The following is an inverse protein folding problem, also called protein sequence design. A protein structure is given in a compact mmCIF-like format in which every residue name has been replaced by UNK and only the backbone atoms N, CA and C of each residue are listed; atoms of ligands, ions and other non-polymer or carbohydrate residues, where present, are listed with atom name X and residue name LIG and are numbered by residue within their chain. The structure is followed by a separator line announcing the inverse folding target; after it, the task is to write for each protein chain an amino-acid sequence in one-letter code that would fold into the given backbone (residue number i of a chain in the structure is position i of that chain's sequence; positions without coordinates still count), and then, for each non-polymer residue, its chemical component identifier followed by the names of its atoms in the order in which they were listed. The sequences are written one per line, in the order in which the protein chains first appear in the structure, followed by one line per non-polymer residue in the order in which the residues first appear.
data_IF_976960286826
#
_entry.id   IF_976960286826
#
_cell.length_a   1.000
_cell.length_b   1.000
_cell.length_c   1.000
_cell.angle_alpha   90.00
_cell.angle_beta   90.00
_cell.angle_gamma   90.00
#
_symmetry.space_group_name_H-M   'P 1'
#
loop_
_entity.id
_entity.type
_entity.pdbx_description
1 polymer ?
#
# COMPACT_ATOMS: atom_id res chain seq x y z
N UNK A 1 -10.20 22.56 34.87
CA UNK A 1 -9.42 22.99 33.84
C UNK A 1 -10.49 22.42 32.33
N UNK A 2 -11.89 21.74 32.71
CA UNK A 2 -12.42 21.68 31.33
C UNK A 2 -13.35 23.28 31.07
N UNK A 3 -13.76 23.83 32.23
CA UNK A 3 -13.54 25.21 31.68
C UNK A 3 -12.81 26.05 31.04
N UNK A 4 -11.59 26.03 31.04
CA UNK A 4 -10.90 26.40 30.38
C UNK A 4 -10.66 26.00 28.79
N UNK A 5 -10.61 24.87 28.62
CA UNK A 5 -11.17 24.39 27.11
C UNK A 5 -12.47 24.88 26.72
N UNK A 6 -13.59 25.23 27.58
CA UNK A 6 -14.57 25.69 26.85
C UNK A 6 -14.24 27.58 26.28
N UNK A 7 -13.76 27.88 26.90
CA UNK A 7 -13.25 29.31 26.50
C UNK A 7 -12.95 29.53 25.17
N UNK A 8 -11.90 28.17 25.20
CA UNK A 8 -11.49 28.50 23.89
C UNK A 8 -12.19 27.34 22.82
N UNK A 9 -12.98 28.25 22.23
CA UNK A 9 -13.85 27.09 20.91
C UNK A 9 -12.77 27.31 19.94
N UNK A 10 -11.78 26.87 19.91
CA UNK A 10 -11.25 25.50 18.76
C UNK A 10 -12.08 24.01 18.68
N UNK A 11 -13.28 23.72 19.13
CA UNK A 11 -13.79 22.76 18.44
C UNK A 11 -14.10 22.76 16.65
N UNK A 12 -13.03 22.09 16.62
CA UNK A 12 -13.07 22.39 14.70
C UNK A 12 -14.71 21.75 14.14
N UNK A 13 -15.21 22.62 13.32
CA UNK A 13 -16.58 22.52 12.69
C UNK A 13 -16.33 21.81 12.28
N UNK A 14 -17.48 20.66 11.74
CA UNK A 14 -17.30 19.59 10.46
C UNK A 14 -16.82 19.97 9.20
N UNK A 15 -17.29 21.21 8.79
CA UNK A 15 -16.88 21.94 8.00
C UNK A 15 -15.95 22.19 7.95
N UNK A 16 -14.75 22.60 8.71
CA UNK A 16 -13.42 23.13 8.76
C UNK A 16 -12.83 21.58 8.79
N UNK A 17 -12.78 20.30 8.72
CA UNK A 17 -12.41 19.40 9.11
C UNK A 17 -11.98 18.51 7.66
N UNK A 18 -13.45 19.06 6.70
CA UNK A 18 -13.60 18.08 5.27
C UNK A 18 -12.71 19.54 4.78
N UNK A 19 -12.50 20.59 4.67
CA UNK A 19 -11.85 21.85 3.85
C UNK A 19 -10.20 21.27 4.42
N UNK A 20 -10.31 21.31 5.79
CA UNK A 20 -8.29 20.82 5.98
C UNK A 20 -8.12 19.35 5.12
N UNK A 21 -8.91 18.30 5.43
CA UNK A 21 -8.60 17.06 4.19
C UNK A 21 -8.43 17.31 2.97
N UNK A 22 -9.51 18.52 2.53
CA UNK A 22 -9.30 19.12 0.82
C UNK A 22 -8.16 19.08 0.55
N UNK A 23 -7.78 19.98 1.40
CA UNK A 23 -6.41 21.06 1.42
C UNK A 23 -5.27 20.35 1.66
N UNK A 24 -5.55 18.89 2.05
CA UNK A 24 -4.43 18.01 2.09
C UNK A 24 -4.16 17.31 0.72
N UNK A 25 -5.21 16.78 0.58
CA UNK A 25 -5.70 15.31 -0.60
C UNK A 25 -4.78 16.58 -2.23
N UNK A 26 -5.67 17.83 -2.67
CA UNK A 26 -5.20 18.50 -3.25
C UNK A 26 -3.92 18.84 -3.78
N UNK A 27 -2.60 19.26 -3.08
CA UNK A 27 -1.63 19.78 -3.28
C UNK A 27 -0.55 18.34 -2.68
N UNK A 28 -1.13 17.43 -2.62
CA UNK A 28 -0.41 15.99 -2.49
C UNK A 28 -0.63 15.59 -3.83
N UNK A 29 -2.06 15.60 -4.33
CA UNK A 29 -2.47 15.06 -5.68
C UNK A 29 -1.26 15.91 -6.90
N UNK A 30 -1.21 17.21 -6.29
CA UNK A 30 -0.52 18.14 -7.42
C UNK A 30 1.19 17.64 -7.46
N UNK A 31 1.59 17.64 -6.07
CA UNK A 31 2.72 17.13 -6.25
C UNK A 31 3.34 15.75 -6.50
N UNK A 32 2.41 14.61 -6.69
CA UNK A 32 2.56 13.33 -7.10
C UNK A 32 2.61 13.40 -9.04
N UNK A 33 1.44 14.25 -9.28
CA UNK A 33 1.34 14.24 -10.73
C UNK A 33 2.24 15.13 -11.25
N UNK A 34 2.59 16.06 -11.03
CA UNK A 34 3.43 16.91 -11.58
C UNK A 34 5.17 16.70 -11.10
N UNK A 35 5.58 15.25 -10.33
CA UNK A 35 6.22 15.09 -10.03
C UNK A 35 6.78 13.93 -11.33
N UNK A 36 5.52 13.19 -11.33
CA UNK A 36 5.55 11.95 -12.79
C UNK A 36 5.76 12.73 -13.87
N UNK A 37 4.62 13.71 -14.59
CA UNK A 37 4.56 14.46 -15.11
C UNK A 37 6.06 15.23 -15.75
N UNK A 38 6.77 15.70 -14.86
CA UNK A 38 8.20 16.57 -15.10
C UNK A 38 8.89 15.45 -15.34
N UNK A 39 9.17 14.59 -14.83
CA UNK A 39 10.20 13.40 -14.73
C UNK A 39 10.28 12.86 -16.45
N UNK A 40 8.70 12.62 -16.62
CA UNK A 40 8.78 12.01 -17.97
C UNK A 40 9.15 13.15 -18.98
N UNK A 41 9.36 14.53 -18.72
CA UNK A 41 9.38 15.49 -19.56
C UNK A 41 10.64 15.83 -19.70
N UNK A 42 11.20 14.72 -18.66
CA UNK A 42 12.92 15.34 -18.88
C UNK A 42 13.60 16.27 -18.01
N UNK A 43 12.61 17.48 -17.18
CA UNK A 43 12.75 18.59 -16.79
C UNK A 43 13.41 18.03 -15.40
N UNK A 44 13.41 16.97 -14.94
CA UNK A 44 13.66 16.46 -13.45
C UNK A 44 14.31 15.12 -13.41
N UNK A 45 15.26 14.98 -12.49
CA UNK A 45 16.37 13.75 -12.32
C UNK A 45 15.40 12.82 -11.80
N UNK A 46 15.50 11.57 -12.93
CA UNK A 46 14.99 10.34 -12.77
C UNK A 46 15.46 9.77 -11.40
N UNK A 47 16.84 9.60 -11.22
CA UNK A 47 17.39 8.91 -9.90
C UNK A 47 16.96 9.08 -8.53
N UNK A 48 16.28 10.34 -8.31
CA UNK A 48 15.54 10.89 -6.91
C UNK A 48 13.60 10.39 -7.20
N UNK A 49 13.31 9.87 -8.00
CA UNK A 49 11.68 9.54 -8.54
C UNK A 49 11.45 8.63 -7.43
N UNK A 50 12.05 7.09 -7.37
CA UNK A 50 11.96 6.61 -6.38
C UNK A 50 11.36 6.67 -4.98
N UNK A 51 12.47 7.15 -4.76
CA UNK A 51 12.57 8.01 -3.25
C UNK A 51 11.76 8.81 -2.90
N UNK A 52 11.21 10.02 -4.20
CA UNK A 52 10.55 11.06 -3.92
C UNK A 52 8.99 10.45 -4.04
N UNK A 53 8.74 9.69 -4.86
CA UNK A 53 7.07 8.71 -4.75
C UNK A 53 6.91 7.72 -3.65
N UNK A 54 8.00 6.99 -3.13
CA UNK A 54 8.08 6.78 -1.38
C UNK A 54 7.40 7.48 -0.62
N UNK A 55 8.21 8.62 -0.32
CA UNK A 55 7.82 9.57 0.74
C UNK A 55 6.68 10.10 0.09
N UNK A 56 6.14 10.65 -0.59
CA UNK A 56 4.52 11.22 -0.98
C UNK A 56 3.29 9.88 -1.18
N UNK A 57 3.63 9.02 -0.94
CA UNK A 57 2.81 7.90 -0.87
C UNK A 57 2.93 7.40 0.95
N UNK A 58 3.86 7.80 1.57
CA UNK A 58 4.08 7.01 2.79
C UNK A 58 3.41 8.58 3.91
N UNK A 59 3.34 9.81 2.92
CA UNK A 59 2.39 11.18 3.51
C UNK A 59 1.18 10.68 3.30
N UNK A 60 0.87 10.32 2.52
CA UNK A 60 -0.59 9.87 2.22
C UNK A 60 -1.33 8.78 3.12
N UNK A 61 -0.33 7.71 3.32
CA UNK A 61 -0.81 6.65 4.18
C UNK A 61 -0.96 6.63 5.57
N UNK A 62 0.42 7.68 6.16
CA UNK A 62 0.23 8.30 7.84
C UNK A 62 -0.95 9.25 7.49
N UNK A 63 -1.34 9.65 6.90
CA UNK A 63 -2.70 10.83 6.81
C UNK A 63 -3.98 9.85 7.15
N UNK A 64 -4.19 9.07 6.13
CA UNK A 64 -4.72 7.49 5.94
C UNK A 64 -5.20 7.24 7.32
N UNK A 65 -4.53 6.86 8.04
CA UNK A 65 -4.81 6.11 8.74
C UNK A 65 -4.79 6.70 10.65
N UNK A 66 -5.19 5.74 11.20
CA UNK A 66 -5.49 6.57 12.50
C UNK A 66 -3.85 7.02 13.44
N UNK A 67 -3.79 8.38 14.26
CA UNK A 67 -3.16 8.50 14.79
C UNK A 67 -2.13 7.83 15.75
N UNK A 68 -2.46 6.70 16.01
CA UNK A 68 -2.19 5.98 16.70
C UNK A 68 -1.10 5.24 15.82
N UNK A 69 -1.31 5.02 14.38
CA UNK A 69 -0.22 3.95 13.81
C UNK A 69 1.28 4.87 13.03
N UNK A 70 0.76 6.05 13.41
CA UNK A 70 2.18 7.48 12.88
C UNK A 70 3.09 6.58 13.61
N UNK A 71 3.81 6.44 14.30
CA UNK A 71 4.78 6.24 15.28
C UNK A 71 5.73 5.03 14.55
N UNK A 72 4.26 3.99 14.33
CA UNK A 72 4.81 2.34 13.54
C UNK A 72 5.34 2.77 12.50
N UNK A 73 5.09 3.71 11.52
CA UNK A 73 5.52 4.24 10.21
C UNK A 73 6.93 4.60 10.50
N UNK A 74 7.59 4.97 11.47
CA UNK A 74 9.02 5.57 11.63
C UNK A 74 10.07 4.20 12.18
N UNK A 75 8.85 3.09 12.41
CA UNK A 75 9.68 1.66 12.48
C UNK A 75 9.86 1.18 11.47
N UNK A 76 8.96 1.58 10.53
CA UNK A 76 9.20 0.77 9.29
C UNK A 76 9.91 1.36 8.55
N UNK A 77 10.60 3.00 8.35
CA UNK A 77 11.33 3.95 7.85
C UNK A 77 12.74 2.98 8.48
N UNK A 78 12.88 2.61 9.47
CA UNK A 78 14.19 2.06 10.32
C UNK A 78 14.42 1.08 9.68
N UNK A 79 13.60 0.00 9.39
CA UNK A 79 13.33 -1.51 9.30
C UNK A 79 13.79 -1.57 7.61
N UNK A 80 12.95 -0.84 6.85
CA UNK A 80 13.33 -0.54 5.22
C UNK A 80 14.48 0.10 4.77
N UNK A 81 15.31 1.02 5.84
CA UNK A 81 16.31 1.38 6.13
C UNK A 81 17.33 -0.06 6.31
N UNK A 82 17.13 -0.79 6.89
CA UNK A 82 18.35 -1.99 7.43
C UNK A 82 18.04 -3.18 5.92
N UNK A 83 17.05 -3.44 6.12
CA UNK A 83 16.61 -4.55 4.54
C UNK A 83 17.18 -4.37 3.46
N UNK A 84 17.21 -2.44 3.39
CA UNK A 84 17.97 -2.20 1.98
C UNK A 84 19.52 -2.05 2.12
N UNK A 85 19.82 -1.78 2.92
CA UNK A 85 21.33 -1.62 3.40
C UNK A 85 21.81 -3.51 3.13
N UNK A 86 20.90 -4.34 3.53
CA UNK A 86 21.42 -5.53 3.55
C UNK A 86 21.35 -6.36 2.19
N UNK A 87 20.44 -6.03 1.57
CA UNK A 87 19.77 -5.96 -0.02
C UNK A 87 21.59 -5.66 -0.76
N UNK A 88 22.17 -4.60 -0.52
CA UNK A 88 22.89 -3.52 -1.17
C UNK A 88 24.34 -4.14 -1.13
N UNK A 89 24.52 -4.81 -0.26
CA UNK A 89 26.16 -5.73 0.27
C UNK A 89 25.56 -7.11 -0.27
N UNK A 90 24.87 -7.53 -0.03
CA UNK A 90 24.94 -8.90 -1.05
C UNK A 90 25.81 -9.47 -1.31
N UNK A 91 27.17 -10.16 -1.41
CA UNK A 91 27.80 -10.49 -2.55
C UNK A 91 27.39 -10.65 -3.98
N UNK A 92 27.51 -10.20 -4.48
CA UNK A 92 26.63 -10.71 -6.36
C UNK A 92 27.47 -12.01 -6.85
N UNK A 93 28.08 -12.61 -5.94
CA UNK A 93 28.95 -13.67 -6.82
C UNK A 93 27.88 -15.14 -5.99
N UNK A 94 26.86 -14.71 -4.95
CA UNK A 94 26.34 -15.32 -4.35
C UNK A 94 24.78 -15.65 -4.81
N UNK A 95 24.24 -14.75 -5.38
CA UNK A 95 23.18 -14.14 -6.19
C UNK A 95 22.87 -13.73 -7.15
N UNK A 96 22.60 -14.62 -8.51
CA UNK A 96 21.89 -14.14 -9.35
C UNK A 96 21.18 -12.88 -9.61
N UNK A 97 21.65 -11.94 -10.63
CA UNK A 97 20.16 -10.61 -10.60
C UNK A 97 18.61 -11.10 -10.14
N UNK A 98 18.14 -12.62 -11.04
CA UNK A 98 17.12 -12.91 -10.72
C UNK A 98 16.59 -13.10 -9.63
N UNK A 99 17.58 -14.01 -8.94
CA UNK A 99 17.43 -14.57 -7.56
C UNK A 99 17.24 -13.49 -6.25
N UNK A 100 17.75 -12.24 -6.56
CA UNK A 100 17.49 -10.90 -5.75
C UNK A 100 16.01 -10.30 -5.43
N UNK A 101 15.60 -10.35 -7.14
CA UNK A 101 14.49 -9.77 -7.79
C UNK A 101 13.73 -10.58 -6.39
N UNK A 102 13.42 -12.01 -6.88
CA UNK A 102 12.58 -12.89 -6.21
C UNK A 102 12.53 -13.17 -4.86
N UNK A 103 13.73 -12.77 -4.16
CA UNK A 103 13.99 -12.84 -2.59
C UNK A 103 13.53 -11.70 -1.82
N UNK A 104 13.44 -10.40 -2.73
CA UNK A 104 13.37 -9.05 -2.24
C UNK A 104 11.87 -8.97 -2.32
N UNK A 105 10.86 -9.81 -3.61
CA UNK A 105 9.66 -9.64 -3.44
C UNK A 105 8.99 -10.55 -2.23
N UNK A 106 9.79 -11.26 -1.82
CA UNK A 106 9.21 -12.37 -1.36
C UNK A 106 9.24 -12.32 0.75
N UNK A 107 10.29 -10.82 0.84
CA UNK A 107 10.41 -10.51 2.03
C UNK A 107 9.09 -9.29 1.91
N UNK A 108 8.90 -8.74 1.02
CA UNK A 108 8.12 -7.43 0.75
C UNK A 108 6.68 -8.31 1.27
N UNK A 109 6.30 -9.63 0.42
CA UNK A 109 5.17 -10.15 0.50
C UNK A 109 4.83 -10.38 2.34
N UNK A 110 6.03 -11.68 2.79
CA UNK A 110 5.96 -11.47 4.25
C UNK A 110 5.43 -10.25 5.40
N UNK A 111 6.16 -9.17 4.86
CA UNK A 111 6.38 -7.71 5.96
C UNK A 111 4.83 -7.56 5.58
N UNK A 112 4.33 -7.03 4.34
CA UNK A 112 3.05 -6.36 3.95
C UNK A 112 1.83 -7.70 4.83
N UNK A 113 1.92 -8.93 4.93
CA UNK A 113 0.55 -10.04 5.63
C UNK A 113 1.13 -9.59 7.07
N UNK A 114 2.45 -9.50 7.45
CA UNK A 114 2.99 -9.05 8.88
C UNK A 114 2.50 -7.61 9.50
N UNK A 115 2.66 -6.96 8.80
CA UNK A 115 2.27 -5.97 9.21
C UNK A 115 1.09 -5.04 8.97
N UNK A 116 -0.21 -6.09 8.49
CA UNK A 116 -1.33 -6.02 8.00
C UNK A 116 -1.91 -6.14 9.32
N UNK A 117 -1.60 -7.76 9.81
CA UNK A 117 -1.90 -8.11 10.91
C UNK A 117 -1.57 -7.71 12.36
N UNK A 118 -0.42 -6.48 12.19
CA UNK A 118 -0.01 -5.84 13.14
C UNK A 118 -0.39 -4.24 13.67
N UNK A 119 -1.00 -4.12 12.13
CA UNK A 119 -2.48 -2.24 12.48
C UNK A 119 -3.78 -3.02 13.25
N UNK A 120 -3.97 -4.85 13.42
CA UNK A 120 -5.11 -4.66 13.81
C UNK A 120 -6.12 -5.34 12.32
N UNK A 121 -5.41 -5.42 11.05
CA UNK A 121 -5.90 -6.05 10.63
C UNK A 121 -6.65 -7.04 10.57
N UNK A 122 -7.54 -7.49 10.31
CA UNK A 122 -8.25 -8.97 9.89
C UNK A 122 -8.84 -9.53 8.73
N UNK A 123 -8.95 -10.88 8.50
CA UNK A 123 -9.47 -11.32 7.54
C UNK A 123 -10.93 -11.27 7.92
N UNK A 124 -11.22 -10.66 8.16
CA UNK A 124 -13.20 -10.56 8.30
C UNK A 124 -13.30 -9.27 7.81
N UNK A 125 -14.54 -9.20 6.87
CA UNK A 125 -15.02 -8.12 6.30
C UNK A 125 -15.64 -7.27 7.42
N UNK A 126 -15.76 -7.50 8.44
CA UNK A 126 -16.54 -6.72 9.79
C UNK A 126 -15.64 -6.09 10.50
N UNK A 127 -13.96 -5.91 9.98
CA UNK A 127 -12.89 -5.15 10.43
C UNK A 127 -12.18 -4.41 9.56
N UNK A 128 -13.14 -3.67 8.60
CA UNK A 128 -12.95 -2.84 7.39
C UNK A 128 -13.38 -1.79 8.24
N UNK A 129 -12.46 -0.79 8.57
CA UNK A 129 -12.47 0.79 9.25
C UNK A 129 -13.37 1.40 8.34
N UNK A 130 -14.19 2.06 8.54
CA UNK A 130 -14.54 3.19 7.13
C UNK A 130 -14.57 4.60 7.90
N UNK A 131 -14.24 4.64 9.23
CA UNK A 131 -14.18 6.36 9.92
C UNK A 131 -12.91 7.19 8.65
N UNK A 132 -11.99 6.54 8.58
CA UNK A 132 -10.37 6.97 7.54
C UNK A 132 -10.94 7.25 5.78
N UNK A 133 -12.08 6.05 5.83
CA UNK A 133 -12.60 6.84 4.41
C UNK A 133 -13.33 7.48 4.27
N UNK A 134 -13.80 8.80 5.27
CA UNK A 134 -14.65 9.84 5.14
C UNK A 134 -13.68 11.17 5.16
N UNK A 135 -12.52 11.41 5.01
CA UNK A 135 -11.89 11.96 5.44
C UNK A 135 -12.16 12.67 4.03
N UNK A 136 -12.32 14.17 4.35
CA UNK A 136 -12.36 15.14 2.98
C UNK A 136 -13.92 15.20 2.35
N UNK A 137 -14.62 13.65 2.57
CA UNK A 137 -16.12 13.91 1.63
C UNK A 137 -17.34 14.23 2.23
N UNK A 138 -17.88 15.13 1.67
CA UNK A 138 -18.99 16.39 2.45
C UNK A 138 -20.11 15.11 2.30
N UNK A 139 -21.55 16.36 2.92
CA UNK A 139 -22.47 15.45 2.42
C UNK A 139 -22.49 14.79 0.88
N UNK A 140 -22.05 15.32 -0.01
CA UNK A 140 -22.04 14.60 -1.60
C UNK A 140 -21.51 13.26 -1.41
N UNK A 141 -21.93 12.34 -0.78
CA UNK A 141 -21.59 11.17 -1.15
C UNK A 141 -21.01 10.40 -2.37
N UNK A 142 -19.65 10.44 -2.53
CA UNK A 142 -19.60 9.35 -3.42
C UNK A 142 -18.61 8.08 -3.47
N UNK A 143 -19.68 6.70 -3.91
CA UNK A 143 -18.97 6.03 -3.52
C UNK A 143 -17.50 5.43 -4.10
N UNK A 144 -17.43 6.00 -5.00
CA UNK A 144 -16.07 5.42 -5.88
C UNK A 144 -14.82 6.15 -4.78
N UNK A 145 -14.78 7.47 -4.54
CA UNK A 145 -14.01 8.33 -3.18
C UNK A 145 -13.77 7.76 -2.42
N UNK A 146 -15.32 7.01 -1.54
CA UNK A 146 -14.92 6.53 -0.21
C UNK A 146 -14.05 5.17 -0.45
N UNK A 147 -14.46 4.32 -1.56
CA UNK A 147 -14.21 2.98 -2.10
C UNK A 147 -12.61 2.95 -2.06
N UNK A 148 -11.88 3.91 -2.55
CA UNK A 148 -10.46 3.88 -2.64
C UNK A 148 -9.82 4.65 -1.19
N UNK A 149 -10.54 5.40 -0.68
CA UNK A 149 -10.04 6.08 0.46
C UNK A 149 -9.95 5.02 1.60
N UNK A 150 -10.88 4.49 1.70
CA UNK A 150 -11.20 3.16 2.28
C UNK A 150 -10.28 1.81 2.14
N UNK A 151 -10.00 1.44 1.05
CA UNK A 151 -8.59 1.04 0.60
C UNK A 151 -7.32 1.24 1.17
N UNK A 152 -7.26 2.70 0.98
CA UNK A 152 -5.89 2.90 0.89
C UNK A 152 -5.85 3.23 2.56
N UNK A 153 -6.53 3.18 3.80
CA UNK A 153 -6.49 3.81 4.94
C UNK A 153 -6.68 1.59 5.76
N UNK A 154 -7.25 1.17 5.39
CA UNK A 154 -7.00 -0.05 5.52
C UNK A 154 -6.21 -1.55 5.08
N UNK A 155 -5.21 -1.41 4.04
CA UNK A 155 -4.06 -1.80 3.51
C UNK A 155 -2.73 -1.07 3.74
N UNK A 156 -2.97 0.50 4.53
CA UNK A 156 -1.84 1.38 4.35
C UNK A 156 -0.47 0.07 4.62
N UNK A 157 -0.21 -0.23 5.84
CA UNK A 157 0.76 -1.28 6.02
C UNK A 157 1.56 -2.16 4.90
N UNK A 158 0.29 -2.54 4.43
CA UNK A 158 0.58 -3.44 3.39
C UNK A 158 1.21 -2.65 2.16
N UNK A 159 0.38 -1.55 2.19
CA UNK A 159 1.06 -0.85 0.99
C UNK A 159 2.12 -0.15 1.06
N UNK A 160 2.74 0.13 2.30
CA UNK A 160 4.30 0.53 2.70
C UNK A 160 5.16 -0.06 2.07
N UNK A 161 4.78 -1.38 2.64
CA UNK A 161 5.85 -2.88 1.92
C UNK A 161 5.75 -3.43 1.22
N UNK A 162 5.02 -3.01 0.23
CA UNK A 162 5.06 -2.97 -1.73
C UNK A 162 5.90 -2.03 -2.19
N UNK A 163 6.06 -1.05 -1.63
CA UNK A 163 7.05 -0.42 -2.53
C UNK A 163 8.63 -0.70 -2.15
N UNK A 164 8.91 -1.33 -0.88
CA UNK A 164 10.56 -1.90 -0.56
C UNK A 164 10.60 -2.46 -1.56
N UNK A 165 10.18 -3.62 -2.07
CA UNK A 165 11.50 -4.11 -3.57
C UNK A 165 11.72 -2.46 -5.14
N UNK A 166 11.03 -1.33 -4.97
CA UNK A 166 11.10 -0.65 -5.84
C UNK A 166 12.45 -0.21 -5.76
N UNK A 167 13.31 0.13 -4.66
CA UNK A 167 14.68 0.77 -4.69
C UNK A 167 15.52 -0.13 -4.80
N UNK A 168 15.08 -1.67 -4.86
CA UNK A 168 15.97 -2.85 -4.49
C UNK A 168 16.33 -3.17 -5.98
N UNK A 169 15.06 -3.37 -7.07
CA UNK A 169 14.99 -3.94 -8.18
C UNK A 169 15.01 -2.88 -9.33
N UNK A 170 14.99 -1.22 -8.90
CA UNK A 170 15.00 -0.94 -10.47
C UNK A 170 15.98 -0.17 -9.78
N UNK A 171 17.07 1.08 -9.09
CA UNK A 171 17.68 1.86 -8.63
C UNK A 171 18.74 1.89 -10.00
N UNK A 172 19.14 0.71 -10.61
CA UNK A 172 20.26 0.76 -11.47
C UNK A 172 19.82 -0.02 -13.06
N UNK A 173 18.60 -0.62 -12.98
CA UNK A 173 18.62 -1.45 -14.09
C UNK A 173 17.86 -0.59 -15.42
N UNK A 174 18.33 -1.42 -16.70
CA UNK A 174 18.79 -0.46 -18.26
C UNK A 174 17.07 -0.30 -18.72
N UNK A 175 16.53 0.23 -18.85
CA UNK A 175 14.63 0.96 -19.63
C UNK A 175 14.73 -0.23 -20.46
N UNK A 176 15.27 -0.83 -21.44
CA UNK A 176 14.57 -1.90 -21.83
C UNK A 176 14.15 -3.47 -21.39
N UNK A 177 14.59 -3.58 -19.53
CA UNK A 177 14.73 -4.81 -19.01
C UNK A 177 13.44 -4.49 -18.08
N UNK A 178 13.21 -3.29 -17.70
CA UNK A 178 12.04 -2.66 -16.58
C UNK A 178 11.30 -3.91 -16.59
N UNK A 179 9.98 -3.41 -17.41
CA UNK A 179 9.03 -4.46 -18.03
C UNK A 179 9.37 -6.07 -17.15
N UNK A 180 10.25 -6.60 -17.66
CA UNK A 180 10.43 -8.22 -17.28
C UNK A 180 11.08 -8.23 -16.19
N UNK A 181 11.67 -7.12 -15.39
CA UNK A 181 11.64 -7.40 -14.02
C UNK A 181 10.64 -6.81 -12.79
N UNK A 182 9.75 -6.20 -13.54
CA UNK A 182 7.95 -5.94 -13.62
C UNK A 182 7.42 -7.12 -13.57
N UNK A 183 7.34 -8.15 -13.92
CA UNK A 183 6.73 -9.54 -14.92
C UNK A 183 7.62 -10.28 -13.27
N UNK A 184 8.65 -10.29 -13.55
CA UNK A 184 9.43 -11.67 -12.54
C UNK A 184 9.28 -11.40 -11.60
N UNK A 185 9.65 -9.49 -10.42
CA UNK A 185 8.82 -9.09 -9.84
C UNK A 185 7.57 -9.66 -8.52
N UNK A 186 6.58 -9.54 -10.24
CA UNK A 186 5.15 -10.28 -9.14
C UNK A 186 4.97 -11.24 -9.39
N UNK A 187 6.06 -12.66 -9.73
CA UNK A 187 5.96 -13.85 -9.72
C UNK A 187 5.86 -14.09 -8.58
N UNK A 188 6.50 -13.92 -7.25
CA UNK A 188 6.21 -14.78 -6.12
C UNK A 188 5.30 -14.62 -5.17
N UNK A 189 4.48 -13.37 -5.51
CA UNK A 189 3.33 -12.80 -4.73
C UNK A 189 2.00 -13.57 -5.09
N UNK A 190 2.36 -13.44 -7.19
CA UNK A 190 0.69 -14.27 -7.93
C UNK A 190 0.92 -15.90 -7.23
N UNK A 191 2.61 -16.35 -7.44
CA UNK A 191 2.42 -17.85 -7.07
C UNK A 191 1.90 -18.23 -5.52
N UNK A 192 1.96 -17.36 -4.65
CA UNK A 192 1.85 -17.77 -3.37
C UNK A 192 0.19 -17.20 -3.50
N UNK A 193 -0.34 -16.26 -3.66
CA UNK A 193 -2.03 -16.22 -4.03
C UNK A 193 -2.88 -17.21 -4.46
N UNK A 194 -2.03 -17.96 -5.72
CA UNK A 194 -2.52 -19.19 -6.66
C UNK A 194 -2.81 -20.83 -5.88
N UNK A 195 -1.57 -20.62 -5.04
CA UNK A 195 -1.64 -21.35 -3.94
C UNK A 195 -2.59 -21.60 -3.10
N UNK A 196 -2.46 -20.31 -2.24
CA UNK A 196 -3.39 -20.18 -1.37
C UNK A 196 -4.71 -20.17 -1.71
N UNK A 197 -5.43 -19.85 -2.79
CA UNK A 197 -6.51 -19.49 -3.48
C UNK A 197 -7.27 -21.00 -3.82
N UNK A 198 -6.38 -22.05 -4.43
CA UNK A 198 -6.58 -23.12 -4.37
C UNK A 198 -6.59 -23.91 -3.11
N UNK A 199 -6.02 -23.82 -2.77
CA UNK A 199 -6.53 -24.51 -1.14
C UNK A 199 -7.51 -23.70 -0.20
N UNK A 200 -7.96 -22.69 -0.51
CA UNK A 200 -9.01 -22.06 0.08
C UNK A 200 -10.64 -22.59 -0.84
N UNK A 201 -10.38 -22.57 -2.29
CA UNK A 201 -11.22 -22.87 -2.73
C UNK A 201 -11.69 -24.33 -2.96
N UNK A 202 -10.85 -25.25 -2.43
CA UNK A 202 -10.82 -26.86 -2.36
C UNK A 202 -11.19 -27.03 -0.66
N UNK A 203 -11.13 -26.30 0.27
CA UNK A 203 -11.67 -26.35 1.52
C UNK A 203 -13.46 -26.07 1.51
N UNK A 204 -13.86 -24.86 0.36
CA UNK A 204 -15.01 -24.39 0.28
C UNK A 204 -15.92 -25.44 0.06
N UNK A 205 -15.11 -25.90 -1.01
CA UNK A 205 -16.01 -27.03 -1.92
C UNK A 205 -16.37 -28.30 -0.99
N UNK A 206 -15.11 -28.75 -0.19
CA UNK A 206 -15.26 -29.90 1.06
C UNK A 206 -16.14 -29.63 1.89
N UNK A 207 -16.20 -28.37 2.37
CA UNK A 207 -16.95 -28.05 3.56
C UNK A 207 -18.27 -27.14 2.99
N UNK A 208 -18.63 -27.31 2.08
CA UNK A 208 -20.14 -26.87 1.36
C UNK A 208 -21.23 -26.89 2.01
N UNK A 209 -21.40 -28.36 2.55
CA UNK A 209 -22.64 -28.51 3.35
C UNK A 209 -22.53 -28.25 4.82
N UNK A 210 -21.24 -27.56 5.00
CA UNK A 210 -20.78 -27.28 6.89
C UNK A 210 -21.98 -25.63 7.01
N UNK A 211 -22.11 -25.90 8.24
CA UNK A 211 -23.18 -24.74 8.94
C UNK A 211 -22.28 -23.38 8.62
N UNK A 212 -20.67 -23.29 8.73
CA UNK A 212 -19.85 -22.56 8.13
C UNK A 212 -19.62 -21.87 6.86
N UNK A 213 -19.91 -22.48 5.70
CA UNK A 213 -19.50 -21.94 4.68
C UNK A 213 -20.34 -20.60 4.51
N UNK A 214 -21.01 -20.14 5.19
CA UNK A 214 -21.91 -18.56 4.41
C UNK A 214 -21.11 -17.55 5.37
N UNK A 215 -20.85 -18.25 6.82
CA UNK A 215 -20.54 -17.18 8.12
C UNK A 215 -19.14 -17.25 7.89
N UNK A 216 -18.18 -18.02 7.77
CA UNK A 216 -16.91 -18.31 7.78
C UNK A 216 -15.92 -18.06 6.30
N UNK A 217 -16.34 -19.26 5.38
CA UNK A 217 -16.01 -19.49 4.62
C UNK A 217 -16.13 -18.31 3.30
N UNK A 218 -17.64 -18.02 2.94
CA UNK A 218 -17.55 -17.29 2.37
C UNK A 218 -17.18 -15.33 2.46
N UNK A 219 -17.40 -15.18 3.96
CA UNK A 219 -16.56 -13.72 3.86
C UNK A 219 -14.75 -14.31 3.70
N UNK A 220 -14.26 -14.76 4.23
CA UNK A 220 -12.75 -15.41 3.82
C UNK A 220 -12.35 -14.94 2.73
N UNK A 221 -13.31 -15.76 1.67
CA UNK A 221 -13.15 -15.67 0.11
C UNK A 221 -13.42 -14.25 -0.48
N UNK A 222 -13.94 -13.71 0.26
CA UNK A 222 -14.49 -12.63 -0.45
C UNK A 222 -13.27 -11.80 -0.52
N UNK A 223 -12.61 -11.72 0.98
CA UNK A 223 -11.67 -11.09 1.43
C UNK A 223 -10.20 -11.14 0.88
N UNK A 224 -10.02 -12.58 0.35
CA UNK A 224 -9.16 -12.82 -0.29
C UNK A 224 -9.32 -12.42 -1.83
N UNK A 225 -10.39 -12.27 -2.60
CA UNK A 225 -10.44 -11.55 -3.81
C UNK A 225 -10.37 -10.45 -3.22
N UNK A 226 -10.76 -8.75 -2.62
CA UNK A 226 -10.45 -8.27 -2.03
C UNK A 226 -9.25 -7.69 -1.96
N UNK A 227 -8.20 -8.73 -1.29
CA UNK A 227 -6.70 -8.38 -1.11
C UNK A 227 -5.77 -8.86 -2.55
N UNK A 228 -6.43 -9.41 -3.19
CA UNK A 228 -5.84 -9.59 -4.72
C UNK A 228 -6.01 -8.31 -5.48
N UNK A 229 -7.27 -7.99 -5.63
CA UNK A 229 -7.91 -6.77 -6.71
C UNK A 229 -7.27 -5.54 -5.72
N UNK A 230 -7.88 -5.23 -4.75
CA UNK A 230 -7.86 -3.88 -4.12
C UNK A 230 -6.27 -3.78 -3.43
N UNK A 231 -5.68 -4.54 -2.73
CA UNK A 231 -4.36 -4.47 -2.46
C UNK A 231 -3.36 -4.54 -3.27
N UNK A 232 -3.60 -5.34 -3.93
CA UNK A 232 -2.50 -6.32 -4.89
C UNK A 232 -2.63 -5.47 -6.07
N UNK A 233 -3.38 -5.42 -6.96
CA UNK A 233 -3.74 -5.15 -8.29
C UNK A 233 -3.88 -3.48 -7.89
N UNK A 234 -5.13 -2.61 -7.31
CA UNK A 234 -5.08 -1.44 -7.80
C UNK A 234 -3.95 -0.09 -6.62
N UNK A 235 -3.79 -1.27 -5.35
CA UNK A 235 -3.18 -0.49 -4.95
C UNK A 235 -1.29 -0.54 -4.78
N UNK A 236 -1.06 -1.74 -5.25
CA UNK A 236 0.55 -2.21 -5.43
C UNK A 236 0.51 -2.21 -6.95
N UNK A 237 0.23 -2.47 -8.06
CA UNK A 237 0.50 -2.91 -8.87
C UNK A 237 0.57 -1.83 -10.06
N UNK A 238 -0.55 -1.00 -10.00
CA UNK A 238 -0.71 0.37 -10.67
C UNK A 238 0.02 1.53 -9.99
N UNK A 239 -0.25 1.73 -8.78
CA UNK A 239 1.19 2.38 -9.05
C UNK A 239 2.32 2.58 -9.11
N UNK A 240 3.17 1.02 -9.38
CA UNK A 240 4.59 0.78 -9.74
C UNK A 240 4.60 1.15 -11.21
N UNK A 241 3.60 0.41 -11.91
CA UNK A 241 3.18 0.48 -13.62
C UNK A 241 3.46 2.46 -13.67
N UNK A 242 2.72 2.92 -12.80
CA UNK A 242 2.93 4.18 -12.89
C UNK A 242 4.31 4.97 -12.85
N UNK A 243 4.81 4.68 -11.72
CA UNK A 243 6.63 4.84 -11.68
C UNK A 243 7.28 4.25 -12.71
N UNK A 244 7.06 3.15 -13.33
CA UNK A 244 7.89 2.69 -13.88
C UNK A 244 7.61 3.40 -16.03
N UNK A 245 6.50 3.65 -15.69
CA UNK A 245 6.32 4.50 -17.04
C UNK A 245 6.79 5.91 -16.77
N UNK A 246 6.99 6.76 -16.08
CA UNK A 246 7.80 7.89 -15.45
C UNK A 246 9.49 8.01 -15.60
N UNK A 247 9.83 6.18 -15.16
CA UNK A 247 11.26 6.32 -15.69
C UNK A 247 11.81 6.33 -17.09
N UNK A 248 10.71 5.30 -17.87
CA UNK A 248 11.15 5.32 -19.20
C UNK A 248 11.26 6.66 -19.88
#
# INVERSE_FOLDING_TARGET
MHDLLAKIDFAPTESSLIVLARVFFQPWAIVVISRLVLTKLKVLNKNYLIKDMKVYITILLMFQTSSQNIGQFLVFQILESQIFYFFQNIPTASLTSTSKIYFSNLVSLILQNFTFFQFGGTNSISTIDLGNAYHGVSSDYNIYVVGILMSVANFAPAIYWSMLPWSINYASIPAQVKLQTFIRSKLPAFTYHCIFGTCLMTACVVLRFHLFIWSVFSPKLCYFLGWNFVMGLLNGWLPELALLCALD
#
